data_IF_256114423976
#
_entry.id   IF_256114423976
#
_cell.length_a   1.000
_cell.length_b   1.000
_cell.length_c   1.000
_cell.angle_alpha   90.00
_cell.angle_beta   90.00
_cell.angle_gamma   90.00
#
_symmetry.space_group_name_H-M   'P 1'
#
loop_
_entity.id
_entity.type
_entity.pdbx_description
1 polymer ?
#
# COMPACT_ATOMS: atom_id res chain seq x y z
N UNK A 1 67.84 -2.89 -20.30
CA UNK A 1 68.69 -2.66 -18.42
C UNK A 1 67.41 -3.57 -17.61
N UNK A 2 67.56 -4.65 -17.39
CA UNK A 2 68.22 -5.46 -16.49
C UNK A 2 67.93 -4.82 -15.18
N UNK A 3 67.43 -5.65 -14.00
CA UNK A 3 67.40 -6.32 -12.84
C UNK A 3 68.11 -5.80 -11.66
N UNK A 4 67.25 -6.13 -10.69
CA UNK A 4 66.88 -7.37 -9.63
C UNK A 4 65.99 -7.09 -8.36
N UNK A 5 64.43 -7.75 -7.79
CA UNK A 5 64.74 -8.46 -7.55
C UNK A 5 65.40 -8.69 -6.52
N UNK A 6 64.43 -8.86 -5.37
CA UNK A 6 64.25 -9.93 -3.91
C UNK A 6 62.99 -9.92 -3.41
N UNK A 7 62.32 -10.44 -2.98
CA UNK A 7 62.29 -11.89 -2.38
C UNK A 7 62.38 -12.03 -0.84
N UNK A 8 61.49 -12.61 0.17
CA UNK A 8 60.58 -13.49 0.13
C UNK A 8 59.73 -13.54 1.24
N UNK A 9 58.71 -14.01 1.51
CA UNK A 9 58.13 -14.83 1.51
C UNK A 9 57.29 -15.24 3.41
N UNK A 10 56.12 -16.10 3.85
CA UNK A 10 55.79 -16.58 4.61
C UNK A 10 54.30 -15.76 4.72
N UNK A 11 53.20 -16.27 4.94
CA UNK A 11 52.49 -17.71 5.06
C UNK A 11 50.99 -17.66 4.65
N UNK A 12 50.83 -18.42 3.42
CA UNK A 12 49.69 -18.24 3.05
C UNK A 12 48.68 -20.29 4.30
N UNK A 13 47.53 -19.17 4.68
CA UNK A 13 46.60 -19.91 5.42
C UNK A 13 45.12 -20.40 4.58
N UNK A 14 45.87 -21.29 4.08
CA UNK A 14 44.01 -21.93 2.78
C UNK A 14 43.16 -22.62 3.93
N UNK A 15 42.05 -21.82 4.46
CA UNK A 15 40.43 -22.45 4.35
C UNK A 15 39.91 -23.19 3.85
N UNK A 16 40.26 -24.34 3.64
CA UNK A 16 39.25 -25.67 2.63
C UNK A 16 38.10 -25.34 4.01
N UNK A 17 37.05 -24.46 3.50
CA UNK A 17 35.56 -24.58 3.62
C UNK A 17 34.77 -25.83 3.01
N UNK A 18 34.94 -27.03 3.80
CA UNK A 18 33.98 -28.28 3.20
C UNK A 18 32.64 -27.75 3.04
N UNK A 19 32.15 -27.81 1.50
CA UNK A 19 31.02 -27.77 1.50
C UNK A 19 29.85 -29.02 2.33
N UNK A 20 29.58 -28.58 3.16
CA UNK A 20 28.95 -29.43 3.67
C UNK A 20 26.75 -29.20 3.29
N UNK A 21 26.59 -30.09 2.56
CA UNK A 21 24.95 -30.03 2.36
C UNK A 21 24.41 -29.27 2.98
N UNK A 22 23.66 -28.54 3.19
CA UNK A 22 22.42 -27.75 3.55
C UNK A 22 21.16 -28.65 3.44
N UNK A 23 20.56 -29.35 3.55
CA UNK A 23 18.50 -30.35 3.69
C UNK A 23 18.35 -29.16 4.03
N UNK A 24 16.75 -28.87 3.95
CA UNK A 24 15.79 -27.80 3.54
C UNK A 24 15.71 -27.76 5.35
N UNK A 25 15.91 -26.78 5.86
CA UNK A 25 15.04 -26.57 7.38
C UNK A 25 13.70 -26.76 7.23
N UNK A 26 13.15 -27.68 7.19
CA UNK A 26 11.42 -27.49 8.04
C UNK A 26 11.30 -26.68 9.03
N UNK A 27 10.76 -25.78 9.22
CA UNK A 27 10.20 -24.65 10.28
C UNK A 27 9.37 -25.66 11.06
N UNK A 28 9.70 -25.80 12.50
CA UNK A 28 8.83 -26.96 13.69
C UNK A 28 8.10 -25.12 14.03
N UNK A 29 7.09 -25.73 14.18
CA UNK A 29 6.00 -24.57 15.40
C UNK A 29 6.70 -24.51 17.07
N UNK A 30 6.80 -23.28 17.37
CA UNK A 30 7.66 -23.24 18.52
C UNK A 30 6.24 -23.77 19.38
N UNK A 31 6.65 -24.57 20.30
CA UNK A 31 5.86 -24.58 22.00
C UNK A 31 5.03 -23.83 22.36
N UNK A 32 3.40 -23.86 22.62
CA UNK A 32 3.09 -23.14 22.92
C UNK A 32 2.85 -22.82 24.45
N UNK A 33 3.87 -22.26 24.76
CA UNK A 33 4.17 -20.82 26.45
C UNK A 33 2.34 -20.75 27.01
N UNK A 34 2.07 -21.91 28.21
CA UNK A 34 0.61 -21.83 28.99
C UNK A 34 0.70 -20.39 29.63
N UNK A 35 1.00 -18.95 29.38
CA UNK A 35 0.35 -17.82 30.11
C UNK A 35 -0.60 -18.14 30.49
N UNK A 36 -1.30 -18.59 31.97
CA UNK A 36 -2.10 -18.33 32.33
C UNK A 36 -3.57 -16.87 32.22
N UNK A 37 -4.45 -16.79 31.75
CA UNK A 37 -5.37 -15.31 31.12
C UNK A 37 -5.57 -14.94 32.27
N UNK A 38 -5.49 -13.39 32.14
CA UNK A 38 -5.75 -12.76 33.37
C UNK A 38 -7.07 -13.00 34.07
N UNK A 39 -7.36 -11.95 34.89
CA UNK A 39 -8.50 -12.23 35.70
C UNK A 39 -10.01 -11.75 35.18
N UNK A 40 -10.92 -12.16 35.15
CA UNK A 40 -12.02 -12.14 34.25
C UNK A 40 -12.69 -10.62 34.71
N UNK A 41 -12.51 -9.75 35.42
CA UNK A 41 -13.18 -8.09 35.69
C UNK A 41 -12.26 -7.45 34.76
N UNK A 42 -10.84 -7.60 34.38
CA UNK A 42 -10.20 -6.60 33.42
C UNK A 42 -10.68 -7.26 32.01
N UNK A 43 -11.58 -7.78 31.74
CA UNK A 43 -11.87 -8.48 30.54
C UNK A 43 -13.04 -7.51 30.13
N UNK A 44 -13.57 -7.04 31.16
CA UNK A 44 -15.21 -7.02 31.05
C UNK A 44 -15.15 -4.88 30.96
N UNK A 45 -13.89 -4.80 30.97
CA UNK A 45 -13.66 -3.14 30.24
C UNK A 45 -13.08 -3.03 28.88
N UNK A 46 -12.77 -3.91 28.15
CA UNK A 46 -11.69 -3.98 26.76
C UNK A 46 -12.83 -4.27 25.23
N UNK A 47 -14.03 -5.58 25.97
CA UNK A 47 -14.85 -5.66 25.23
C UNK A 47 -16.79 -5.33 25.15
N UNK A 48 -16.71 -4.10 25.44
CA UNK A 48 -18.29 -3.67 25.60
C UNK A 48 -18.50 -2.78 23.99
N UNK A 49 -18.14 -3.45 23.21
CA UNK A 49 -18.87 -2.70 22.46
C UNK A 49 -19.19 -4.33 20.88
N UNK A 50 -20.52 -4.43 21.54
CA UNK A 50 -21.45 -5.12 20.46
C UNK A 50 -20.97 -6.32 19.77
N UNK A 51 -20.96 -7.60 19.84
CA UNK A 51 -21.54 -8.74 19.64
C UNK A 51 -23.24 -8.75 19.00
N UNK A 52 -23.26 -7.95 18.31
CA UNK A 52 -24.30 -7.94 17.46
C UNK A 52 -23.79 -8.66 16.14
N UNK A 53 -24.71 -9.47 15.49
CA UNK A 53 -24.19 -10.23 14.17
C UNK A 53 -24.31 -9.15 13.66
N UNK A 54 -22.80 -8.98 12.68
CA UNK A 54 -22.46 -7.86 12.59
C UNK A 54 -22.99 -8.06 10.70
N UNK A 55 -23.78 -7.57 10.25
CA UNK A 55 -24.22 -6.90 8.95
C UNK A 55 -22.91 -7.08 8.27
N UNK A 56 -23.12 -8.01 7.27
CA UNK A 56 -21.94 -8.10 5.97
C UNK A 56 -21.88 -6.96 5.38
N UNK A 57 -20.53 -6.13 5.97
CA UNK A 57 -20.57 -4.39 5.45
C UNK A 57 -19.52 -4.69 4.04
N UNK A 58 -20.14 -5.78 2.90
CA UNK A 58 -19.79 -5.76 1.69
C UNK A 58 -18.24 -6.76 1.47
N UNK A 59 -18.24 -6.70 0.38
CA UNK A 59 -16.92 -7.05 -0.63
C UNK A 59 -15.79 -6.30 -0.86
N UNK A 60 -14.78 -5.90 -0.64
CA UNK A 60 -13.70 -5.00 -0.94
C UNK A 60 -12.66 -5.61 -1.30
N UNK A 61 -12.48 -5.01 -2.91
CA UNK A 61 -11.16 -5.51 -3.47
C UNK A 61 -10.21 -4.39 -2.46
N UNK A 62 -9.48 -5.11 -2.60
CA UNK A 62 -7.42 -4.02 -2.03
C UNK A 62 -6.75 -4.29 -3.10
N UNK A 63 -5.98 -2.90 -3.81
CA UNK A 63 -5.29 -3.12 -5.00
C UNK A 63 -3.79 -2.93 -4.35
N UNK A 64 -2.72 -3.61 -4.58
CA UNK A 64 -1.60 -3.53 -4.06
C UNK A 64 0.00 -3.27 -5.06
N UNK A 65 0.75 -2.91 -4.85
CA UNK A 65 1.76 -2.47 -6.42
C UNK A 65 3.10 -2.70 -5.32
N UNK A 66 2.92 -3.88 -4.21
CA UNK A 66 4.30 -4.27 -4.67
C UNK A 66 4.36 -4.53 -2.61
N UNK A 67 5.58 -4.78 -2.15
CA UNK A 67 5.82 -4.42 -0.61
C UNK A 67 7.00 -3.80 0.13
N UNK A 68 6.77 -2.53 -0.07
CA UNK A 68 7.69 -1.60 0.16
C UNK A 68 7.03 0.11 -0.08
N UNK A 69 7.75 0.66 0.81
CA UNK A 69 7.38 2.48 0.52
C UNK A 69 7.82 2.97 -0.84
N UNK A 70 9.01 2.39 -0.95
CA UNK A 70 9.63 3.07 -2.35
C UNK A 70 9.52 2.40 -3.32
N UNK A 71 9.08 1.30 -3.57
CA UNK A 71 9.43 0.71 -4.92
C UNK A 71 7.54 -0.54 -4.57
N UNK A 72 6.65 -0.50 -3.45
CA UNK A 72 5.55 -1.25 -3.67
C UNK A 72 4.65 -0.20 -3.34
N UNK A 73 3.71 -0.90 -2.41
CA UNK A 73 2.75 -0.78 -1.52
C UNK A 73 3.65 -0.08 0.11
N UNK A 74 2.88 0.68 0.42
CA UNK A 74 3.21 0.82 1.96
C UNK A 74 2.64 0.22 2.45
N UNK A 75 3.62 -0.13 3.86
CA UNK A 75 3.27 -1.74 4.31
C UNK A 75 2.28 -1.06 5.61
N UNK A 76 2.29 0.04 6.18
CA UNK A 76 1.62 0.44 7.26
C UNK A 76 0.18 0.81 6.85
N UNK A 77 0.09 1.44 5.79
CA UNK A 77 -1.14 1.94 5.00
C UNK A 77 -2.08 0.83 4.77
N UNK A 78 -1.30 0.31 4.11
CA UNK A 78 -2.35 -1.60 3.34
C UNK A 78 -2.41 -2.42 5.07
N UNK A 79 -1.69 -1.97 6.07
CA UNK A 79 -2.36 -2.80 7.07
C UNK A 79 -3.67 -2.15 7.56
N UNK A 80 -3.36 -0.57 7.83
CA UNK A 80 -3.99 -0.04 8.64
C UNK A 80 -5.46 0.14 7.70
N UNK A 81 -5.81 -0.35 6.55
CA UNK A 81 -7.00 -0.74 5.46
C UNK A 81 -6.99 -1.80 6.44
N UNK A 82 -6.40 -2.43 5.95
CA UNK A 82 -7.04 -4.46 6.41
C UNK A 82 -7.63 -4.50 7.56
N UNK A 83 -6.75 -3.66 8.80
CA UNK A 83 -7.42 -3.87 10.16
C UNK A 83 -9.01 -2.90 10.13
N UNK A 84 -9.00 -1.84 9.52
CA UNK A 84 -10.03 -0.67 9.82
C UNK A 84 -11.21 -1.37 8.73
N UNK A 85 -11.19 -2.60 7.85
CA UNK A 85 -12.16 -3.53 6.75
C UNK A 85 -12.71 -4.38 7.60
N UNK A 86 -11.46 -4.53 8.27
CA UNK A 86 -11.79 -6.13 9.33
C UNK A 86 -12.93 -5.57 10.55
N UNK A 87 -12.79 -4.31 11.00
CA UNK A 87 -13.20 -4.15 12.28
C UNK A 87 -14.83 -3.74 11.63
N UNK A 88 -14.83 -2.79 10.39
CA UNK A 88 -15.98 -2.78 9.67
C UNK A 88 -16.92 -3.82 9.33
N UNK A 89 -16.57 -5.33 9.22
CA UNK A 89 -17.23 -6.94 8.97
C UNK A 89 -16.71 -6.99 7.65
N UNK A 90 -16.39 -6.00 6.95
CA UNK A 90 -15.77 -6.51 5.66
C UNK A 90 -15.24 -7.66 4.69
N UNK A 91 -15.65 -8.55 4.10
CA UNK A 91 -14.84 -9.42 3.41
C UNK A 91 -13.55 -9.20 2.80
N UNK A 92 -12.50 -9.11 2.49
CA UNK A 92 -11.61 -8.74 1.16
C UNK A 92 -10.99 -9.54 0.83
N UNK A 93 -10.56 -9.08 -0.45
CA UNK A 93 -9.89 -9.81 -1.21
C UNK A 93 -8.67 -9.01 -1.87
N UNK A 94 -7.34 -9.44 -2.19
CA UNK A 94 -6.19 -8.52 -2.96
C UNK A 94 -6.40 -8.95 -3.78
N UNK A 95 -5.25 -7.94 -4.72
CA UNK A 95 -5.17 -8.00 -6.15
C UNK A 95 -3.75 -7.34 -6.28
N UNK A 96 -2.92 -7.52 -7.19
CA UNK A 96 -2.00 -6.69 -7.93
C UNK A 96 -1.64 -7.22 -9.27
N UNK A 97 -1.35 -6.06 -9.88
CA UNK A 97 -0.55 -6.49 -11.45
C UNK A 97 -0.01 -7.73 -11.58
N UNK A 98 0.35 -8.52 -12.20
CA UNK A 98 1.35 -9.43 -12.80
C UNK A 98 2.14 -9.12 -13.32
N UNK A 99 2.97 -7.43 -12.72
CA UNK A 99 4.34 -6.89 -13.92
C UNK A 99 5.57 -6.94 -13.02
N UNK A 100 6.80 -6.76 -13.65
CA UNK A 100 8.07 -6.38 -13.00
C UNK A 100 7.79 -5.22 -12.29
N UNK A 101 8.58 -5.05 -10.96
CA UNK A 101 8.81 -3.53 -10.53
C UNK A 101 9.71 -2.54 -11.04
N UNK A 102 9.19 -1.30 -11.34
CA UNK A 102 9.79 -0.23 -12.03
C UNK A 102 11.57 -0.70 -11.52
N UNK A 103 11.50 -0.58 -10.02
CA UNK A 103 12.89 -0.91 -9.46
C UNK A 103 12.80 -1.84 -8.22
N UNK A 104 14.08 -1.87 -7.74
CA UNK A 104 14.11 -2.73 -6.67
C UNK A 104 14.91 -1.82 -5.34
N UNK A 105 14.45 -1.13 -4.47
CA UNK A 105 14.56 -0.30 -3.78
C UNK A 105 15.18 -1.15 -2.04
N UNK A 106 16.56 -0.72 -1.77
CA UNK A 106 17.05 -0.84 -0.47
C UNK A 106 16.68 0.38 0.40
N UNK A 107 15.53 -0.27 0.87
CA UNK A 107 15.19 0.63 1.91
C UNK A 107 15.77 1.47 3.29
N UNK A 108 17.01 0.24 3.73
CA UNK A 108 17.60 0.93 4.64
C UNK A 108 18.72 2.31 3.95
N UNK A 109 19.19 2.22 2.39
CA UNK A 109 20.06 2.87 2.00
C UNK A 109 18.88 4.21 1.12
N UNK A 110 17.74 3.72 0.66
CA UNK A 110 16.68 4.81 -0.28
C UNK A 110 17.17 4.71 -1.44
N UNK A 111 18.24 3.75 -1.89
CA UNK A 111 18.60 3.44 -3.43
C UNK A 111 18.37 2.30 -4.23
N UNK A 112 18.45 2.63 -5.54
CA UNK A 112 17.87 1.01 -6.40
C UNK A 112 19.00 -0.14 -5.85
N UNK A 113 18.73 -1.04 -5.42
CA UNK A 113 19.64 -2.28 -5.69
C UNK A 113 19.66 -2.69 -7.14
N UNK A 114 20.92 -2.39 -7.80
CA UNK A 114 21.25 -2.45 -8.98
C UNK A 114 21.35 -4.29 -9.03
N UNK A 115 20.40 -4.56 -10.69
CA UNK A 115 20.97 -6.13 -10.96
C UNK A 115 19.87 -6.23 -10.27
N UNK A 116 18.69 -6.61 -9.32
CA UNK A 116 17.81 -7.18 -8.73
C UNK A 116 16.39 -6.71 -9.26
N UNK A 117 15.48 -7.74 -9.88
CA UNK A 117 14.33 -7.34 -10.14
C UNK A 117 13.48 -8.68 -9.47
N UNK A 118 12.41 -7.57 -8.88
CA UNK A 118 10.87 -8.46 -8.12
C UNK A 118 9.43 -8.03 -9.03
N UNK A 119 8.98 -8.97 -8.81
CA UNK A 119 7.55 -8.79 -9.38
C UNK A 119 6.14 -8.51 -8.47
N UNK A 120 5.55 -7.44 -8.90
CA UNK A 120 4.67 -6.40 -7.94
C UNK A 120 3.34 -7.67 -7.44
N UNK A 121 2.80 -8.84 -8.11
CA UNK A 121 1.87 -9.45 -7.46
C UNK A 121 2.77 -10.52 -6.49
N UNK A 122 4.08 -10.89 -7.33
CA UNK A 122 4.89 -12.32 -6.04
C UNK A 122 5.12 -10.92 -4.72
N UNK A 123 5.42 -9.93 -4.55
CA UNK A 123 5.89 -9.29 -3.54
C UNK A 123 4.59 -8.90 -2.82
N UNK A 124 3.77 -8.22 -3.47
CA UNK A 124 2.37 -8.42 -2.31
C UNK A 124 1.71 -9.45 -2.03
N UNK A 125 2.16 -10.69 -2.42
CA UNK A 125 1.43 -11.93 -1.85
C UNK A 125 2.20 -11.85 -0.24
N UNK A 126 3.33 -11.04 0.30
CA UNK A 126 3.95 -10.99 1.53
C UNK A 126 2.57 -10.04 2.46
N UNK A 127 2.07 -9.18 1.85
CA UNK A 127 0.93 -8.49 2.67
C UNK A 127 0.00 -9.34 2.69
N UNK A 128 -0.54 -9.90 1.81
CA UNK A 128 -1.35 -10.73 1.52
C UNK A 128 -1.24 -12.53 2.29
N UNK A 129 -0.22 -12.89 2.50
CA UNK A 129 -0.13 -13.87 3.03
C UNK A 129 -0.41 -15.31 2.54
N UNK A 130 0.01 -14.73 1.22
CA UNK A 130 -0.40 -15.84 0.12
C UNK A 130 -1.66 -15.46 -0.46
N UNK A 131 -2.91 -15.12 -0.10
CA UNK A 131 -4.29 -14.37 -0.75
C UNK A 131 -4.13 -13.39 -1.39
N UNK A 132 -3.58 -13.09 -2.75
CA UNK A 132 -3.63 -11.90 -3.69
C UNK A 132 -4.05 -12.94 -5.53
N UNK A 133 -4.37 -12.38 -5.97
CA UNK A 133 -5.12 -12.64 -7.13
C UNK A 133 -4.32 -11.66 -8.32
N UNK A 134 -4.27 -12.20 -9.44
CA UNK A 134 -3.62 -10.94 -10.63
C UNK A 134 -4.89 -10.13 -11.08
N UNK A 135 -5.01 -8.78 -10.70
CA UNK A 135 -5.61 -7.64 -11.21
C UNK A 135 -6.39 -7.87 -12.63
N UNK A 136 -5.42 -8.69 -13.18
CA UNK A 136 -6.45 -8.99 -14.69
C UNK A 136 -8.07 -9.73 -14.37
N UNK A 137 -7.63 -10.41 -13.00
CA UNK A 137 -8.87 -11.10 -13.10
C UNK A 137 -10.34 -10.60 -12.06
N UNK A 138 -9.61 -9.36 -11.47
CA UNK A 138 -10.91 -8.29 -11.41
C UNK A 138 -11.82 -8.20 -11.59
N UNK A 139 -13.30 -8.69 -11.48
CA UNK A 139 -14.28 -8.43 -11.82
C UNK A 139 -15.10 -7.42 -10.91
N UNK A 140 -15.17 -6.35 -11.20
CA UNK A 140 -16.15 -5.40 -10.67
C UNK A 140 -17.16 -5.54 -9.74
N UNK A 141 -18.14 -6.32 -10.41
CA UNK A 141 -19.37 -7.10 -10.26
C UNK A 141 -19.57 -7.66 -9.23
N UNK A 142 -18.59 -8.21 -8.77
CA UNK A 142 -18.73 -9.40 -7.68
C UNK A 142 -18.42 -8.79 -5.94
N UNK A 143 -17.85 -7.13 -6.03
CA UNK A 143 -17.17 -6.23 -4.80
C UNK A 143 -18.30 -4.80 -5.02
N UNK A 144 -18.51 -4.59 -3.83
CA UNK A 144 -19.11 -3.17 -3.34
C UNK A 144 -18.40 -2.08 -3.38
N UNK A 145 -16.85 -2.48 -3.14
CA UNK A 145 -15.83 -1.18 -2.85
C UNK A 145 -14.36 -1.61 -3.48
N UNK A 146 -13.97 -1.02 -3.76
CA UNK A 146 -12.20 -0.55 -4.31
C UNK A 146 -11.29 0.33 -3.17
N UNK A 147 -10.45 0.05 -2.57
CA UNK A 147 -9.48 0.42 -2.54
C UNK A 147 -7.62 0.45 -2.84
N UNK A 148 -7.34 1.24 -2.75
CA UNK A 148 -5.94 1.77 -2.84
C UNK A 148 -5.41 2.07 -1.99
N UNK A 149 -4.51 1.43 -1.31
CA UNK A 149 -3.32 2.03 -0.12
C UNK A 149 -1.83 2.40 -1.15
N UNK A 150 -1.37 3.36 -0.48
CA UNK A 150 -0.39 4.13 -1.34
C UNK A 150 0.91 3.75 -1.27
N UNK A 151 2.30 4.34 -1.43
CA UNK A 151 3.47 3.61 -1.68
C UNK A 151 3.90 4.52 -3.13
N UNK A 152 4.86 4.29 -3.32
CA UNK A 152 5.99 5.19 -4.69
C UNK A 152 5.37 4.39 -5.33
N UNK A 153 5.25 2.57 -5.30
CA UNK A 153 4.39 1.57 -5.94
C UNK A 153 3.43 1.88 -7.00
N UNK A 154 2.79 2.71 -6.46
CA UNK A 154 1.80 3.21 -7.00
C UNK A 154 2.04 4.25 -8.31
N UNK A 155 3.12 5.71 -7.56
CA UNK A 155 3.25 6.32 -8.68
C UNK A 155 4.10 5.79 -10.16
N UNK A 156 4.96 4.48 -9.17
CA UNK A 156 6.08 3.44 -10.51
C UNK A 156 5.37 2.54 -11.06
N UNK A 157 4.33 1.63 -10.29
CA UNK A 157 4.47 -0.06 -11.00
C UNK A 157 2.32 0.36 -11.43
N UNK A 158 1.57 0.99 -10.67
CA UNK A 158 0.46 1.08 -11.02
C UNK A 158 0.35 2.46 -12.10
N UNK A 159 1.11 3.20 -12.30
CA UNK A 159 1.32 4.21 -13.34
C UNK A 159 3.00 4.30 -13.46
N UNK A 160 2.51 5.59 -14.63
CA UNK A 160 4.16 6.56 -14.53
C UNK A 160 4.67 7.59 -14.04
N UNK A 161 3.24 7.70 -12.87
CA UNK A 161 3.72 9.35 -12.29
C UNK A 161 4.60 9.82 -12.09
N UNK A 162 5.68 8.46 -11.35
CA UNK A 162 7.25 9.39 -11.07
C UNK A 162 8.27 9.43 -11.98
N UNK A 163 7.90 9.18 -13.09
CA UNK A 163 8.22 9.68 -14.35
C UNK A 163 7.99 11.14 -15.01
N UNK A 164 6.75 10.60 -15.12
CA UNK A 164 5.59 11.63 -15.83
C UNK A 164 5.24 12.94 -15.27
N UNK A 165 4.48 12.70 -13.85
CA UNK A 165 4.26 13.80 -13.00
C UNK A 165 3.00 14.05 -14.05
N UNK A 166 2.07 14.87 -14.15
CA UNK A 166 0.49 14.74 -14.85
C UNK A 166 0.51 14.13 -16.55
N UNK A 167 1.64 14.10 -16.88
CA UNK A 167 1.67 13.14 -18.11
C UNK A 167 1.82 11.96 -18.61
N UNK A 168 1.49 11.54 -16.64
CA UNK A 168 1.29 10.00 -16.49
C UNK A 168 0.20 8.97 -17.28
N UNK A 169 0.47 8.18 -17.79
CA UNK A 169 -0.41 6.55 -17.78
C UNK A 169 -0.28 5.86 -16.65
N UNK A 170 -1.85 5.50 -16.41
CA UNK A 170 -1.87 4.53 -15.52
C UNK A 170 -2.03 3.11 -15.87
N UNK A 171 -1.44 2.26 -15.43
CA UNK A 171 -1.41 0.81 -15.83
C UNK A 171 -2.90 0.46 -16.21
N UNK A 172 -2.86 -0.21 -17.29
CA UNK A 172 -3.98 -0.77 -18.48
C UNK A 172 -5.41 -1.60 -17.11
N UNK A 173 -5.13 -2.42 -16.16
CA UNK A 173 -5.92 -2.76 -15.24
C UNK A 173 -6.25 -2.41 -14.35
N UNK A 174 -5.54 -1.45 -13.88
CA UNK A 174 -5.95 -0.51 -13.08
C UNK A 174 -6.72 0.49 -13.50
N UNK A 175 -6.67 1.13 -14.79
CA UNK A 175 -7.49 2.11 -15.14
C UNK A 175 -8.83 1.37 -15.49
N UNK A 176 -8.98 0.08 -16.25
CA UNK A 176 -10.13 -0.69 -16.06
C UNK A 176 -10.66 -0.80 -15.21
N UNK A 177 -10.00 -0.82 -14.10
CA UNK A 177 -11.05 -1.42 -12.71
C UNK A 177 -11.46 -0.26 -12.48
N UNK A 178 -10.89 1.09 -12.57
CA UNK A 178 -11.26 2.51 -11.75
C UNK A 178 -12.78 2.71 -12.74
N UNK A 179 -12.18 2.24 -13.91
CA UNK A 179 -13.54 3.13 -14.63
C UNK A 179 -14.40 2.19 -14.30
N UNK A 180 -14.53 0.67 -14.16
CA UNK A 180 -15.58 -0.31 -13.96
C UNK A 180 -16.40 0.18 -12.73
N UNK A 181 -15.21 0.58 -11.59
CA UNK A 181 -16.18 1.03 -10.09
C UNK A 181 -16.99 1.94 -10.08
N UNK A 182 -16.25 2.75 -11.14
CA UNK A 182 -16.93 4.21 -11.31
C UNK A 182 -18.44 4.37 -11.64
N UNK A 183 -18.09 4.10 -13.05
CA UNK A 183 -19.30 3.13 -13.98
C UNK A 183 -20.40 2.51 -13.05
N UNK A 184 -20.21 2.30 -12.12
CA UNK A 184 -20.82 0.97 -11.24
C UNK A 184 -21.38 1.71 -10.22
N UNK A 185 -20.87 2.75 -9.67
CA UNK A 185 -21.52 3.78 -8.80
C UNK A 185 -20.93 3.18 -7.70
N UNK A 186 -19.67 2.21 -7.86
CA UNK A 186 -19.05 1.75 -6.14
C UNK A 186 -18.00 2.36 -5.34
N UNK A 187 -17.77 2.68 -4.62
CA UNK A 187 -17.39 3.36 -3.77
C UNK A 187 -15.44 2.87 -3.83
N UNK A 188 -14.77 4.15 -4.41
CA UNK A 188 -13.17 3.63 -4.34
C UNK A 188 -12.67 4.62 -3.42
N UNK A 189 -11.58 3.84 -2.45
CA UNK A 189 -10.96 5.02 -1.11
C UNK A 189 -9.11 4.63 -2.29
N UNK A 190 -8.94 5.92 -1.82
CA UNK A 190 -7.24 6.09 -2.13
C UNK A 190 -6.70 6.83 -1.20
N UNK A 191 -5.17 5.84 -0.46
CA UNK A 191 -4.69 6.58 0.28
C UNK A 191 -3.20 7.53 -0.34
N UNK A 192 -2.97 8.15 0.55
CA UNK A 192 -1.59 9.18 0.43
C UNK A 192 -1.53 9.72 -1.46
N UNK A 193 -0.06 8.81 -1.96
CA UNK A 193 -0.11 9.03 -3.55
C UNK A 193 -1.41 8.66 -4.66
N UNK A 194 -2.01 7.49 -3.93
CA UNK A 194 -3.13 6.80 -4.92
C UNK A 194 -4.10 7.23 -5.47
N UNK A 195 -4.26 8.57 -4.98
CA UNK A 195 -5.40 9.68 -5.72
C UNK A 195 -4.81 10.47 -6.89
N UNK A 196 -3.69 10.09 -7.39
CA UNK A 196 -3.23 10.55 -8.73
C UNK A 196 -3.87 9.92 -9.83
N UNK A 197 -4.25 8.71 -9.46
CA UNK A 197 -4.78 7.50 -10.16
C UNK A 197 -6.20 8.05 -10.99
N UNK A 198 -6.62 8.26 -10.12
CA UNK A 198 -8.69 8.54 -10.01
C UNK A 198 -8.42 9.84 -10.54
N UNK A 199 -7.32 11.16 -10.27
CA UNK A 199 -7.46 11.82 -10.74
C UNK A 199 -7.19 12.42 -12.40
N UNK A 200 -6.46 11.00 -12.55
CA UNK A 200 -5.96 10.85 -14.41
C UNK A 200 -7.26 10.10 -14.97
N UNK A 201 -7.86 9.47 -14.32
CA UNK A 201 -8.15 8.42 -14.70
C UNK A 201 -10.06 8.73 -15.23
N UNK A 202 -10.66 9.70 -14.04
CA UNK A 202 -11.62 9.84 -13.51
C UNK A 202 -12.37 11.55 -13.66
N UNK A 203 -12.64 11.88 -15.20
CA UNK A 203 -12.82 13.21 -15.24
C UNK A 203 -13.72 13.98 -14.07
N UNK A 204 -13.25 15.15 -13.36
CA UNK A 204 -13.88 15.82 -12.61
C UNK A 204 -13.87 15.35 -11.59
N UNK A 205 -13.40 14.46 -10.93
CA UNK A 205 -12.91 14.19 -9.75
C UNK A 205 -12.60 14.91 -8.39
N UNK A 206 -12.76 14.89 -7.33
CA UNK A 206 -12.28 15.91 -6.51
C UNK A 206 -11.45 14.68 -5.50
N UNK A 207 -10.35 15.26 -4.95
CA UNK A 207 -9.86 14.27 -4.32
C UNK A 207 -8.74 15.21 -3.25
N UNK A 208 -7.99 14.14 -2.30
CA UNK A 208 -7.31 14.98 -1.61
C UNK A 208 -5.85 14.20 -1.45
N UNK A 209 -4.62 14.90 -1.76
CA UNK A 209 -3.31 14.39 -1.32
C UNK A 209 -2.64 14.78 0.01
N UNK A 210 -3.26 15.74 0.65
CA UNK A 210 -2.77 16.63 1.71
C UNK A 210 -3.23 17.88 1.69
N UNK A 211 -1.95 18.70 1.83
CA UNK A 211 -1.80 20.21 2.14
C UNK A 211 -1.18 20.64 0.74
N UNK A 212 -1.19 21.60 -0.15
CA UNK A 212 -0.68 22.16 -1.24
C UNK A 212 0.64 23.14 -1.05
N UNK A 213 1.02 23.47 0.24
CA UNK A 213 2.03 23.87 0.99
C UNK A 213 2.91 22.74 1.97
N UNK A 214 4.35 23.04 1.97
CA UNK A 214 5.14 22.59 2.81
C UNK A 214 5.21 22.26 4.41
N UNK A 215 4.62 23.41 4.83
CA UNK A 215 4.44 24.10 6.14
C UNK A 215 5.49 23.37 7.02
N UNK A 216 6.46 23.31 7.10
CA UNK A 216 7.83 23.40 7.53
C UNK A 216 8.55 21.58 7.65
N UNK A 217 8.22 21.44 6.49
CA UNK A 217 8.45 20.06 6.22
C UNK A 217 7.64 18.62 7.08
N UNK A 218 6.39 19.31 7.35
CA UNK A 218 5.23 18.15 7.12
C UNK A 218 4.60 17.86 5.99
N UNK A 219 5.02 18.15 5.12
CA UNK A 219 4.15 18.17 3.91
C UNK A 219 5.14 17.43 2.68
N UNK A 220 5.68 16.85 2.65
CA UNK A 220 7.33 16.59 1.73
C UNK A 220 6.56 16.27 0.21
N UNK A 221 5.02 16.32 0.49
CA UNK A 221 5.03 16.13 -1.02
C UNK A 221 3.51 16.42 -1.80
N UNK A 222 3.59 17.98 -1.17
CA UNK A 222 2.38 18.94 -1.21
C UNK A 222 2.45 19.44 -2.87
N UNK A 223 3.41 19.00 -3.96
CA UNK A 223 3.71 19.22 -5.03
C UNK A 223 2.63 18.34 -5.70
N UNK A 224 2.68 17.26 -5.39
CA UNK A 224 1.34 16.27 -5.96
C UNK A 224 -0.26 17.17 -6.11
N UNK A 225 -0.25 17.83 -5.23
CA UNK A 225 -1.53 18.55 -5.34
C UNK A 225 -2.00 19.72 -6.54
N UNK A 226 -0.66 20.26 -6.78
CA UNK A 226 -0.14 20.59 -8.47
C UNK A 226 -0.64 19.73 -9.78
N UNK A 227 -0.18 18.38 -9.43
CA UNK A 227 -0.55 17.45 -10.30
C UNK A 227 -1.49 17.20 -10.44
N UNK A 228 -2.18 16.46 -9.79
CA UNK A 228 -3.67 16.79 -9.58
C UNK A 228 -4.67 17.62 -10.16
N UNK A 229 -4.59 18.75 -9.99
CA UNK A 229 -5.06 20.23 -11.21
C UNK A 229 -4.89 20.20 -12.37
N UNK A 230 -3.50 19.43 -12.53
CA UNK A 230 -3.12 19.60 -13.82
C UNK A 230 -3.95 18.56 -14.78
N UNK A 231 -3.94 17.30 -13.79
CA UNK A 231 -4.48 16.33 -14.73
C UNK A 231 -6.17 16.79 -14.94
N UNK A 232 -6.97 18.33 -14.46
CA UNK A 232 -7.98 18.46 -14.58
C UNK A 232 -8.81 17.75 -13.34
N UNK A 233 -8.36 17.40 -12.02
CA UNK A 233 -9.61 16.90 -11.36
C UNK A 233 -9.01 18.38 -10.13
N UNK A 234 -10.13 18.30 -9.15
CA UNK A 234 -10.26 19.44 -7.95
C UNK A 234 -9.19 18.93 -6.81
N UNK A 235 -8.28 19.66 -6.57
CA UNK A 235 -7.40 19.23 -5.54
C UNK A 235 -8.09 20.12 -3.78
N UNK A 236 -8.56 18.65 -2.77
CA UNK A 236 -9.16 19.87 -1.64
C UNK A 236 -8.05 18.92 -0.56
N UNK A 237 -8.03 20.43 -0.09
CA UNK A 237 -7.08 20.44 1.37
C UNK A 237 -7.59 19.29 2.47
N UNK A 238 -7.18 18.96 3.14
CA UNK A 238 -7.11 17.87 4.03
C UNK A 238 -5.94 17.80 4.91
N UNK A 239 -5.97 18.04 6.38
CA UNK A 239 -5.60 17.40 7.28
C UNK A 239 -4.99 15.67 7.42
N UNK A 240 -4.21 15.01 8.31
CA UNK A 240 -3.76 13.70 7.89
C UNK A 240 -4.76 13.00 8.52
N UNK A 241 -5.59 13.32 9.72
CA UNK A 241 -6.58 12.83 10.18
C UNK A 241 -8.34 12.50 9.52
N UNK A 242 -8.16 13.59 8.68
CA UNK A 242 -9.25 13.26 7.73
C UNK A 242 -9.28 12.94 6.58
N UNK A 243 -10.57 12.59 5.76
CA UNK A 243 -10.75 12.34 4.64
C UNK A 243 -11.43 13.01 3.77
N UNK A 244 -11.06 13.55 2.56
CA UNK A 244 -12.17 13.85 1.77
C UNK A 244 -12.85 12.78 0.81
N UNK A 245 -14.49 13.39 0.68
CA UNK A 245 -15.48 12.60 0.21
C UNK A 245 -16.27 13.15 -0.80
N UNK A 246 -15.74 12.62 -2.29
CA UNK A 246 -16.52 13.40 -3.80
C UNK A 246 -17.94 12.19 -3.68
N UNK A 247 -18.78 12.82 -3.42
CA UNK A 247 -20.01 11.85 -2.95
C UNK A 247 -20.32 11.92 -4.57
N UNK A 248 -20.25 12.45 -5.39
CA UNK A 248 -20.79 12.82 -6.89
C UNK A 248 -19.99 11.66 -7.29
N UNK A 249 -18.45 11.48 -7.46
CA UNK A 249 -18.09 10.36 -7.94
C UNK A 249 -17.75 9.28 -7.37
N UNK A 250 -18.14 9.02 -6.18
CA UNK A 250 -17.93 8.22 -5.12
C UNK A 250 -16.44 7.80 -4.64
N UNK A 251 -15.66 8.93 -4.34
CA UNK A 251 -14.31 8.44 -4.96
C UNK A 251 -13.93 8.88 -2.91
N UNK A 252 -13.36 8.46 -2.34
CA UNK A 252 -12.92 8.68 -0.82
C UNK A 252 -11.94 8.25 -0.60
N UNK A 253 -11.13 10.23 -0.27
CA UNK A 253 -9.20 10.10 -0.62
C UNK A 253 -8.83 10.37 0.88
N UNK A 254 -7.17 10.02 1.67
CA UNK A 254 -6.90 10.46 2.84
C UNK A 254 -5.42 10.84 2.63
N UNK A 255 -4.83 11.62 3.06
CA UNK A 255 -3.39 11.87 2.89
C UNK A 255 -2.34 11.00 3.32
N UNK A 256 -2.80 10.54 4.40
CA UNK A 256 -1.88 8.96 4.98
C UNK A 256 -0.62 9.61 4.98
N UNK A 257 0.51 8.89 4.48
CA UNK A 257 2.37 9.02 4.81
C UNK A 257 2.47 10.55 3.70
N UNK A 258 1.49 11.24 3.33
CA UNK A 258 1.80 12.38 2.29
C UNK A 258 2.21 13.05 3.41
N UNK A 259 2.16 13.14 5.04
CA UNK A 259 2.28 13.90 6.20
C UNK A 259 3.32 13.46 7.08
N UNK A 260 4.34 13.90 7.76
CA UNK A 260 5.19 13.52 8.17
C UNK A 260 4.34 13.80 9.71
N UNK A 261 4.26 12.93 10.26
CA UNK A 261 3.26 12.90 11.48
C UNK A 261 3.78 11.41 12.35
N UNK A 262 2.76 11.64 13.44
CA UNK A 262 2.87 10.09 14.34
C UNK A 262 2.16 8.99 13.73
N UNK A 263 2.19 8.02 13.35
CA UNK A 263 1.71 6.76 13.02
C UNK A 263 0.35 6.31 13.08
N UNK A 264 -0.28 6.79 14.83
CA UNK A 264 -1.47 7.12 15.07
C UNK A 264 -2.39 7.80 14.14
N UNK A 265 -2.02 9.12 13.98
CA UNK A 265 -2.68 10.01 13.61
C UNK A 265 -2.50 9.67 11.69
N UNK A 266 -2.16 8.71 11.00
CA UNK A 266 -1.96 7.94 9.52
C UNK A 266 -3.22 6.87 9.86
N UNK A 267 -2.89 6.09 10.72
CA UNK A 267 -4.07 5.26 11.26
C UNK A 267 -5.45 5.22 11.35
N UNK A 268 -5.64 6.80 12.19
CA UNK A 268 -7.23 6.97 11.97
C UNK A 268 -7.38 7.97 10.76
N UNK A 269 -6.56 8.66 10.19
CA UNK A 269 -7.05 9.01 9.09
C UNK A 269 -7.46 8.12 7.49
N UNK A 270 -6.74 7.17 7.49
CA UNK A 270 -7.17 5.86 6.71
C UNK A 270 -8.31 4.83 7.14
N UNK A 271 -8.62 4.89 9.25
CA UNK A 271 -9.92 4.69 9.13
C UNK A 271 -11.42 5.36 8.80
N UNK A 272 -10.85 6.88 8.78
CA UNK A 272 -12.00 7.65 8.34
C UNK A 272 -12.14 7.73 6.97
N UNK A 273 -11.58 7.24 6.31
CA UNK A 273 -11.33 6.92 4.74
C UNK A 273 -12.03 6.08 4.69
N UNK A 274 -11.71 4.16 5.33
CA UNK A 274 -12.26 3.21 5.50
C UNK A 274 -14.03 3.28 5.72
N UNK A 275 -14.32 3.76 7.01
CA UNK A 275 -15.41 4.27 7.06
C UNK A 275 -16.42 4.69 6.26
N UNK A 276 -15.92 6.01 5.80
CA UNK A 276 -16.37 6.38 4.01
C UNK A 276 -17.15 6.04 3.11
N UNK A 277 -15.79 5.13 3.01
CA UNK A 277 -16.18 3.88 1.75
C UNK A 277 -17.15 2.53 2.41
N UNK A 278 -17.26 2.12 3.05
CA UNK A 278 -18.13 1.48 3.65
C UNK A 278 -19.64 2.05 3.75
N UNK A 279 -19.79 2.84 3.99
CA UNK A 279 -21.17 3.73 4.17
C UNK A 279 -21.40 3.69 3.04
N UNK A 280 -20.79 4.45 1.82
CA UNK A 280 -21.30 4.72 0.27
C UNK A 280 -21.21 3.36 -0.03
N UNK A 281 -21.04 2.28 0.59
CA UNK A 281 -21.02 1.12 -0.17
C UNK A 281 -22.38 0.05 0.70
N UNK A 282 -23.23 0.55 1.52
CA UNK A 282 -24.26 0.02 2.18
C UNK A 282 -25.34 0.53 1.03
N UNK A 283 -26.41 -0.53 0.88
CA UNK A 283 -27.34 -0.17 -0.30
C UNK A 283 -28.57 0.37 0.73
#
# INVERSE_FOLDING_TARGET
>A
MRCTRLGALCARRTLQARARGLLPVQLQPLPATTTPPLPQQQRRQLHATGSAERAHAGNVAVVLSGAGVYDGTELLEAASVLIHLSRGGAKVEMFAPNVSQMHVVDHSKGEPAMGETRNVLVESARIARGKVSDLAKLNASTFDAIIFPGGFGVAKNLSTFAEKGSDCKVNADVERVLKEFHGSKKPIGLCCIAPVLAARVLPGVEVSVGQESDQGGKWPHHAAAGAVKAMGAKHVEKNVTECHVDTKNKVVTTPAFMCETDYHHIFDGIGAMVLAVLNLAKK
#
